data_IF_647760379574
#
_entry.id   IF_647760379574
#
_cell.length_a   1.000
_cell.length_b   1.000
_cell.length_c   1.000
_cell.angle_alpha   90.00
_cell.angle_beta   90.00
_cell.angle_gamma   90.00
#
_symmetry.space_group_name_H-M   'P 1'
#
loop_
_entity.id
_entity.type
_entity.pdbx_description
1 polymer ?
#
# COMPACT_ATOMS: atom_id res chain seq x y z
N UNK A 1 10.55 20.19 -5.32
CA UNK A 1 10.84 18.30 -4.61
C UNK A 1 10.95 17.59 -6.02
N UNK A 2 12.16 16.72 -6.39
CA UNK A 2 12.22 15.76 -7.36
C UNK A 2 11.79 14.34 -7.05
N UNK A 3 10.92 13.56 -8.01
CA UNK A 3 10.75 12.20 -7.82
C UNK A 3 12.10 11.38 -8.09
N UNK A 4 12.16 10.82 -7.20
CA UNK A 4 13.08 9.40 -7.11
C UNK A 4 12.67 8.51 -6.45
N UNK A 5 12.90 7.60 -7.13
CA UNK A 5 12.57 5.79 -7.29
C UNK A 5 13.77 5.06 -7.14
N UNK A 6 14.29 4.51 -5.65
CA UNK A 6 15.33 3.12 -5.79
C UNK A 6 14.54 1.96 -5.01
N UNK A 7 14.70 1.29 -6.21
CA UNK A 7 13.49 -0.03 -6.36
C UNK A 7 14.02 -0.88 -5.38
N UNK A 8 15.55 -1.04 -5.34
CA UNK A 8 15.96 -2.05 -4.68
C UNK A 8 16.20 -1.87 -3.04
N UNK A 9 16.04 -0.44 -2.91
CA UNK A 9 15.97 0.23 -1.53
C UNK A 9 14.49 -0.25 -1.29
N UNK A 10 13.24 0.23 -1.59
CA UNK A 10 11.74 0.50 -1.74
C UNK A 10 11.03 -1.07 -1.37
N UNK A 11 11.99 -2.06 -2.19
CA UNK A 11 11.78 -3.98 -2.05
C UNK A 11 12.34 -4.10 -0.66
N UNK A 12 13.24 -3.73 -0.26
CA UNK A 12 13.90 -4.33 1.25
C UNK A 12 13.37 -3.74 1.98
N UNK A 13 12.91 -2.15 2.07
CA UNK A 13 11.69 -1.97 3.13
C UNK A 13 10.06 -2.48 2.70
N UNK A 14 10.00 -2.95 1.73
CA UNK A 14 8.81 -3.79 1.92
C UNK A 14 8.74 -5.24 2.52
N UNK A 15 9.89 -5.95 2.70
CA UNK A 15 10.16 -6.81 3.14
C UNK A 15 10.52 -7.13 4.70
N UNK A 16 11.20 -5.70 5.02
CA UNK A 16 10.93 -5.11 6.58
C UNK A 16 9.97 -4.92 7.40
N UNK A 17 9.54 -4.38 6.39
CA UNK A 17 8.08 -3.84 6.94
C UNK A 17 7.05 -4.88 7.01
N UNK A 18 6.98 -5.88 6.07
CA UNK A 18 6.42 -6.72 6.36
C UNK A 18 6.84 -7.76 7.47
N UNK A 19 7.90 -8.23 7.91
CA UNK A 19 7.98 -8.88 8.86
C UNK A 19 7.75 -8.20 10.16
N UNK A 20 7.41 -6.79 10.32
CA UNK A 20 6.95 -6.19 11.57
C UNK A 20 5.94 -6.29 11.43
N UNK A 21 4.87 -5.95 10.65
CA UNK A 21 3.45 -6.07 10.31
C UNK A 21 3.50 -7.81 10.94
N UNK A 22 3.58 -8.80 10.22
CA UNK A 22 3.57 -10.64 10.78
C UNK A 22 3.77 -10.41 12.54
N UNK A 23 5.12 -10.13 12.77
CA UNK A 23 4.84 -10.07 14.29
C UNK A 23 4.07 -9.13 15.09
N UNK A 24 3.67 -8.28 14.33
CA UNK A 24 2.04 -7.20 14.99
C UNK A 24 0.74 -8.39 14.77
N UNK A 25 0.54 -8.92 13.72
CA UNK A 25 -0.62 -9.50 13.93
C UNK A 25 -0.76 -10.63 14.76
N UNK A 26 0.79 -11.91 14.90
CA UNK A 26 0.93 -12.39 15.86
C UNK A 26 0.45 -11.73 16.96
N UNK A 27 1.06 -10.86 17.22
CA UNK A 27 0.47 -9.99 18.91
C UNK A 27 -0.83 -9.69 18.84
N UNK A 28 -1.77 -9.06 17.90
CA UNK A 28 -3.05 -8.54 18.08
C UNK A 28 -3.29 -10.16 18.02
N UNK A 29 -3.28 -11.33 17.33
CA UNK A 29 -3.93 -12.40 17.49
C UNK A 29 -3.96 -13.60 18.88
N UNK A 30 -2.78 -12.90 19.45
CA UNK A 30 -2.94 -13.69 21.27
C UNK A 30 -3.32 -12.64 21.97
N UNK A 31 -3.54 -11.03 21.58
CA UNK A 31 -4.45 -10.42 22.45
C UNK A 31 -5.95 -10.70 22.51
N UNK A 32 -6.08 -11.22 21.08
CA UNK A 32 -7.84 -11.26 20.56
C UNK A 32 -7.95 -13.06 21.68
N UNK A 33 -7.48 -14.01 21.45
CA UNK A 33 -7.08 -14.85 22.38
C UNK A 33 -7.38 -15.06 23.59
N UNK A 34 -6.60 -14.01 24.31
CA UNK A 34 -6.12 -13.82 25.73
C UNK A 34 -7.68 -12.96 26.06
N UNK A 35 -8.28 -12.23 25.39
CA UNK A 35 -9.62 -11.56 25.60
C UNK A 35 -10.69 -12.31 25.38
N UNK A 36 -10.51 -13.98 24.40
CA UNK A 36 -11.72 -14.29 24.08
C UNK A 36 -11.50 -15.66 25.78
N UNK A 37 -10.59 -16.32 25.92
CA UNK A 37 -9.87 -16.86 26.88
C UNK A 37 -10.34 -16.05 28.30
N UNK A 38 -10.15 -14.71 28.38
CA UNK A 38 -10.59 -14.42 29.64
C UNK A 38 -12.95 -14.14 29.67
N UNK A 39 -13.19 -14.19 28.55
CA UNK A 39 -14.20 -13.97 28.62
C UNK A 39 -15.35 -15.28 28.81
N UNK A 40 -14.47 -16.54 27.85
CA UNK A 40 -15.30 -17.52 27.72
C UNK A 40 -14.73 -18.64 29.20
N UNK A 41 -13.46 -18.37 29.26
CA UNK A 41 -13.07 -19.65 30.28
C UNK A 41 -12.50 -19.50 31.63
N UNK A 42 -12.89 -17.77 32.34
CA UNK A 42 -12.97 -17.51 32.90
C UNK A 42 -13.76 -17.57 34.46
N UNK A 43 -14.94 -18.54 34.69
CA UNK A 43 -16.27 -18.40 35.35
C UNK A 43 -16.05 -18.36 36.50
N UNK A 44 -14.57 -18.31 37.12
CA UNK A 44 -14.65 -18.10 38.41
C UNK A 44 -14.41 -16.57 38.84
N UNK A 45 -14.22 -15.69 38.07
CA UNK A 45 -13.67 -14.56 37.94
C UNK A 45 -15.03 -13.76 37.56
N UNK A 46 -15.91 -13.20 38.52
CA UNK A 46 -17.41 -13.17 38.40
C UNK A 46 -17.88 -11.79 39.47
N UNK A 47 -18.82 -10.91 39.54
CA UNK A 47 -19.45 -9.85 40.22
C UNK A 47 -19.05 -8.70 39.32
N UNK A 48 -19.49 -7.34 39.55
CA UNK A 48 -19.96 -6.09 38.71
C UNK A 48 -18.23 -5.78 38.45
N UNK A 49 -17.58 -6.37 39.14
CA UNK A 49 -15.83 -5.61 38.72
C UNK A 49 -15.94 -6.22 37.21
N UNK A 50 -15.87 -7.65 37.48
CA UNK A 50 -15.22 -8.48 36.25
C UNK A 50 -16.40 -8.94 35.21
N UNK A 51 -17.49 -8.72 35.29
CA UNK A 51 -18.61 -8.83 34.39
C UNK A 51 -18.58 -7.83 34.19
N UNK A 52 -18.50 -6.55 33.83
CA UNK A 52 -18.11 -5.27 33.22
C UNK A 52 -16.88 -5.30 32.56
N UNK A 53 -15.98 -5.91 33.06
CA UNK A 53 -14.86 -5.97 32.58
C UNK A 53 -14.77 -6.74 31.22
N UNK A 54 -15.43 -8.40 31.55
CA UNK A 54 -15.53 -9.37 30.19
C UNK A 54 -16.58 -8.46 29.59
N UNK A 55 -17.27 -7.91 29.34
CA UNK A 55 -18.27 -6.86 28.15
C UNK A 55 -17.33 -5.98 27.40
N UNK A 56 -16.32 -5.24 28.51
CA UNK A 56 -15.92 -4.33 27.70
C UNK A 56 -14.98 -4.86 26.82
N UNK A 57 -14.24 -6.22 27.69
CA UNK A 57 -12.93 -6.26 26.64
C UNK A 57 -13.46 -7.16 25.46
N UNK A 58 -14.69 -7.65 25.24
CA UNK A 58 -15.22 -8.16 24.00
C UNK A 58 -15.63 -6.79 23.08
N UNK A 59 -16.11 -6.27 23.36
CA UNK A 59 -17.17 -5.34 22.69
C UNK A 59 -16.25 -4.40 22.03
N UNK A 60 -15.08 -3.86 23.03
CA UNK A 60 -13.91 -2.68 22.73
C UNK A 60 -13.00 -2.78 22.24
N UNK A 61 -12.20 -3.96 23.19
CA UNK A 61 -10.66 -4.45 23.27
C UNK A 61 -10.43 -5.29 21.99
N UNK A 62 -11.57 -6.26 21.87
CA UNK A 62 -11.33 -7.50 20.97
C UNK A 62 -11.34 -6.88 19.47
N UNK A 63 -12.42 -6.18 19.06
CA UNK A 63 -12.67 -5.34 17.84
C UNK A 63 -11.23 -3.98 17.54
N UNK A 64 -10.70 -3.50 18.71
CA UNK A 64 -9.50 -2.59 19.07
C UNK A 64 -8.50 -3.74 17.74
N UNK A 65 -8.03 -4.84 19.00
CA UNK A 65 -7.24 -6.14 18.32
C UNK A 65 -7.60 -6.45 16.64
N UNK A 66 -8.72 -6.74 16.57
CA UNK A 66 -8.95 -7.26 15.28
C UNK A 66 -8.54 -5.83 14.28
N UNK A 67 -8.97 -4.43 14.68
CA UNK A 67 -8.31 -3.42 13.52
C UNK A 67 -6.69 -3.70 13.08
N UNK A 68 -6.01 -3.81 15.05
CA UNK A 68 -4.89 -4.20 14.79
C UNK A 68 -4.07 -5.18 13.60
N UNK A 69 -4.46 -6.21 13.27
CA UNK A 69 -4.78 -7.00 12.85
C UNK A 69 -4.83 -7.20 11.11
N UNK A 70 -5.57 -5.94 10.56
CA UNK A 70 -6.14 -5.64 8.99
C UNK A 70 -5.37 -4.75 9.05
N UNK A 71 -5.32 -3.51 10.05
CA UNK A 71 -4.24 -2.50 10.15
C UNK A 71 -2.71 -2.82 9.51
N UNK A 72 -2.41 -4.08 10.02
CA UNK A 72 -1.07 -4.26 9.52
C UNK A 72 -0.46 -5.54 8.59
N UNK A 73 -1.91 -6.16 8.21
CA UNK A 73 -2.56 -6.75 6.88
C UNK A 73 -2.11 -5.49 5.49
N UNK A 74 -3.10 -4.96 5.81
CA UNK A 74 -3.24 -4.01 4.47
C UNK A 74 -2.02 -2.79 4.55
N UNK A 75 -1.41 -2.81 5.79
CA UNK A 75 0.26 -2.36 5.63
C UNK A 75 1.25 -2.92 4.62
N UNK A 76 1.13 -4.70 5.37
CA UNK A 76 1.80 -5.36 4.28
C UNK A 76 1.72 -5.16 2.77
N UNK A 77 0.45 -5.49 2.79
CA UNK A 77 0.43 -5.66 1.07
C UNK A 77 -0.03 -4.35 0.34
N UNK A 78 -0.05 -2.94 0.78
CA UNK A 78 0.59 -1.86 -0.03
C UNK A 78 2.03 -1.38 0.16
N UNK A 79 2.58 -1.74 1.13
CA UNK A 79 4.12 -1.69 0.94
C UNK A 79 4.84 -2.58 -0.11
N UNK A 80 4.03 -3.90 -0.28
CA UNK A 80 4.75 -5.10 -1.21
C UNK A 80 4.21 -4.47 -2.60
N UNK A 81 2.54 -3.75 -2.36
CA UNK A 81 2.10 -3.79 -3.97
C UNK A 81 3.21 -2.50 -4.58
N UNK A 82 3.66 -1.33 -3.84
CA UNK A 82 4.11 -0.36 -3.94
C UNK A 82 5.23 -0.56 -5.59
N UNK A 83 6.14 -1.60 -4.93
CA UNK A 83 7.60 -1.50 -5.67
C UNK A 83 7.38 -2.56 -7.09
N UNK A 84 6.08 -3.34 -6.83
CA UNK A 84 5.21 -4.15 -7.66
C UNK A 84 4.86 -3.34 -8.65
N UNK A 85 3.92 -2.19 -8.33
CA UNK A 85 3.36 -1.45 -9.17
C UNK A 85 3.88 -0.32 -10.40
N UNK A 86 5.10 -0.10 -9.24
CA UNK A 86 6.58 0.46 -10.24
C UNK A 86 7.25 -0.14 -10.62
N UNK A 87 7.27 -1.65 -11.05
CA UNK A 87 7.55 -2.59 -11.72
C UNK A 87 7.03 -2.69 -13.11
N UNK A 88 5.82 -2.59 -12.99
CA UNK A 88 4.50 -2.80 -14.03
C UNK A 88 4.51 -1.77 -15.13
N UNK A 89 4.31 0.31 -13.91
CA UNK A 89 3.86 0.32 -14.99
C UNK A 89 5.11 1.23 -15.03
N UNK A 90 6.64 1.40 -14.76
CA UNK A 90 7.68 2.32 -14.92
C UNK A 90 8.89 1.37 -15.53
N UNK A 91 9.06 1.04 -14.71
CA UNK A 91 10.43 0.17 -14.99
C UNK A 91 10.80 -0.91 -14.27
N UNK A 92 12.03 -1.84 -14.42
CA UNK A 92 13.16 -2.46 -13.28
C UNK A 92 13.98 -2.05 -13.07
N UNK A 93 14.28 -0.48 -13.35
CA UNK A 93 15.54 0.23 -12.52
C UNK A 93 15.02 1.13 -11.80
N UNK A 94 16.07 1.99 -10.96
CA UNK A 94 16.25 2.98 -10.32
C UNK A 94 15.77 4.16 -11.53
N UNK A 95 14.70 5.54 -11.23
CA UNK A 95 15.15 6.41 -11.66
C UNK A 95 14.74 7.46 -10.87
N UNK A 96 15.55 8.94 -11.46
CA UNK A 96 15.46 10.47 -10.83
C UNK A 96 15.22 11.03 -11.63
N UNK A 97 13.85 11.74 -11.47
CA UNK A 97 13.27 12.73 -12.37
C UNK A 97 13.98 14.11 -13.07
N UNK A 98 15.26 14.34 -11.86
CA UNK A 98 16.29 15.71 -12.31
C UNK A 98 17.17 14.88 -12.92
N UNK A 99 17.75 13.53 -12.92
CA UNK A 99 18.38 12.88 -13.88
C UNK A 99 18.16 12.64 -15.80
N UNK A 100 16.87 12.09 -15.30
CA UNK A 100 16.13 12.08 -16.38
C UNK A 100 15.82 13.53 -17.23
N UNK A 101 15.58 14.64 -16.52
CA UNK A 101 15.27 15.74 -16.96
C UNK A 101 16.63 16.46 -17.37
N UNK A 102 17.73 16.41 -16.81
CA UNK A 102 19.45 16.64 -17.74
C UNK A 102 19.89 15.81 -18.59
N UNK A 103 19.65 14.44 -18.26
CA UNK A 103 19.55 13.90 -19.66
C UNK A 103 19.31 14.57 -21.12
N UNK A 104 17.86 14.29 -20.90
CA UNK A 104 16.77 15.08 -22.52
C UNK A 104 17.31 16.40 -23.01
N UNK A 105 17.55 17.41 -21.75
CA UNK A 105 18.36 18.80 -22.24
C UNK A 105 19.32 18.44 -22.86
N UNK A 106 20.31 17.73 -22.55
CA UNK A 106 21.91 17.08 -22.75
C UNK A 106 21.40 16.14 -24.43
N UNK A 107 20.05 15.54 -24.59
CA UNK A 107 20.16 15.14 -25.72
C UNK A 107 19.36 15.97 -26.90
N UNK A 108 18.25 17.18 -26.57
CA UNK A 108 18.12 17.89 -27.41
C UNK A 108 19.25 19.11 -27.82
N UNK A 109 20.01 18.96 -26.72
CA UNK A 109 21.37 20.22 -27.30
C UNK A 109 22.44 19.13 -28.21
N UNK A 110 22.33 17.81 -28.05
CA UNK A 110 23.25 16.92 -29.41
C UNK A 110 22.23 16.95 -30.23
N UNK A 111 21.12 17.11 -30.54
CA UNK A 111 20.30 17.40 -31.90
C UNK A 111 20.34 18.36 -32.66
N UNK A 112 20.28 19.71 -31.93
CA UNK A 112 20.95 20.88 -32.35
C UNK A 112 21.80 20.85 -32.41
N UNK A 113 23.50 20.54 -32.21
CA UNK A 113 24.17 20.27 -32.92
C UNK A 113 24.85 20.03 -33.93
N UNK A 114 23.93 18.54 -34.04
CA UNK A 114 23.65 17.58 -35.55
C UNK A 114 23.35 18.15 -36.23
N UNK A 115 22.22 19.00 -35.84
CA UNK A 115 21.62 19.63 -36.92
C UNK A 115 22.57 21.08 -37.62
N UNK A 116 23.28 21.67 -36.63
CA UNK A 116 24.21 22.97 -36.95
C UNK A 116 25.31 22.02 -37.75
N UNK A 117 25.98 20.73 -37.67
CA UNK A 117 26.98 19.91 -38.61
C UNK A 117 26.20 19.58 -39.62
N UNK A 118 25.20 19.39 -39.35
CA UNK A 118 24.28 18.83 -41.51
C UNK A 118 24.47 20.15 -42.31
N UNK A 119 23.88 20.91 -41.25
CA UNK A 119 24.06 22.09 -42.51
C UNK A 119 25.28 22.58 -43.24
N UNK A 120 26.49 22.57 -41.92
CA UNK A 120 27.58 22.81 -42.56
C UNK A 120 28.83 21.90 -43.54
N UNK A 121 28.16 20.43 -43.50
CA UNK A 121 28.30 19.41 -44.41
C UNK A 121 27.69 19.88 -46.08
N UNK A 122 26.09 20.63 -45.73
CA UNK A 122 25.42 21.03 -47.06
C UNK A 122 26.03 21.85 -47.98
N UNK A 123 27.08 22.96 -47.04
CA UNK A 123 27.21 24.27 -47.61
C UNK A 123 28.91 23.46 -47.99
N UNK A 124 29.84 23.22 -47.33
CA UNK A 124 31.14 23.11 -47.24
C UNK A 124 31.48 22.31 -48.85
N UNK A 125 32.35 23.01 -49.45
CA UNK A 125 33.09 22.11 -50.46
C UNK A 125 33.68 20.89 -50.57
N UNK A 126 33.15 19.81 -50.99
CA UNK A 126 33.51 18.45 -50.77
C UNK A 126 33.36 17.58 -52.27
N UNK A 127 33.87 16.48 -52.45
CA UNK A 127 33.51 15.31 -53.36
C UNK A 127 31.96 14.93 -52.91
N UNK A 128 31.51 14.64 -53.76
CA UNK A 128 29.62 14.36 -53.70
C UNK A 128 29.68 12.93 -52.94
N UNK A 129 30.37 11.80 -53.49
CA UNK A 129 30.68 10.64 -52.81
C UNK A 129 30.61 10.66 -51.04
N UNK A 130 31.68 11.75 -50.68
CA UNK A 130 32.04 11.92 -48.99
C UNK A 130 31.16 12.70 -48.39
N UNK A 131 30.20 13.70 -49.42
CA UNK A 131 29.25 14.22 -48.86
C UNK A 131 27.96 13.17 -48.23
N UNK A 132 27.92 12.44 -49.38
CA UNK A 132 26.64 11.55 -48.89
C UNK A 132 26.75 10.57 -47.79
N UNK A 133 28.06 9.90 -47.77
CA UNK A 133 28.28 9.47 -46.82
C UNK A 133 28.37 9.97 -44.97
N UNK A 134 29.11 11.43 -45.03
CA UNK A 134 28.36 11.72 -43.97
C UNK A 134 27.57 12.45 -43.75
N UNK A 135 26.56 12.82 -44.60
CA UNK A 135 24.80 13.53 -44.38
C UNK A 135 24.39 12.15 -43.76
N UNK A 136 24.23 10.80 -44.60
CA UNK A 136 23.95 9.65 -43.72
C UNK A 136 24.04 9.44 -42.47
N UNK A 137 25.70 9.11 -42.23
CA UNK A 137 26.31 9.08 -40.75
C UNK A 137 25.42 10.09 -39.71
N UNK A 138 25.27 11.61 -40.18
CA UNK A 138 24.28 12.43 -39.40
C UNK A 138 23.52 12.14 -38.82
N UNK A 139 22.25 11.66 -39.84
CA UNK A 139 21.09 11.26 -40.22
C UNK A 139 20.66 10.00 -39.24
N UNK A 140 21.61 8.91 -39.33
CA UNK A 140 21.85 8.33 -38.20
C UNK A 140 21.46 8.61 -37.02
N UNK A 141 22.71 9.52 -36.65
CA UNK A 141 23.05 9.91 -35.37
C UNK A 141 22.15 10.78 -34.68
N UNK A 142 20.99 11.92 -35.77
CA UNK A 142 20.29 12.30 -35.49
C UNK A 142 18.91 11.43 -35.23
N UNK A 143 18.73 10.25 -35.44
CA UNK A 143 17.54 9.80 -35.22
C UNK A 143 17.79 8.76 -33.94
N UNK A 144 18.96 8.32 -33.78
CA UNK A 144 19.62 7.90 -32.12
C UNK A 144 19.06 8.45 -31.45
N UNK A 145 19.37 9.82 -31.74
CA UNK A 145 18.98 10.82 -30.21
C UNK A 145 17.47 11.28 -29.95
N UNK A 146 16.91 10.99 -31.19
CA UNK A 146 15.48 11.20 -31.18
C UNK A 146 14.49 10.40 -30.32
N UNK A 147 15.57 8.97 -30.53
CA UNK A 147 14.90 7.76 -30.30
C UNK A 147 15.02 7.71 -28.52
N UNK A 148 16.67 8.07 -28.42
CA UNK A 148 16.64 8.42 -26.75
C UNK A 148 15.77 9.81 -26.31
N UNK A 149 15.64 10.16 -26.66
CA UNK A 149 14.64 11.39 -26.59
C UNK A 149 13.67 11.01 -25.44
N UNK A 150 13.19 10.55 -27.03
CA UNK A 150 11.47 9.50 -26.90
C UNK A 150 11.61 8.65 -25.74
N UNK A 151 12.13 7.43 -25.74
CA UNK A 151 12.13 6.90 -24.58
C UNK A 151 13.14 7.57 -23.55
N UNK A 152 13.06 8.43 -23.03
CA UNK A 152 13.51 9.31 -22.00
C UNK A 152 12.11 10.29 -21.48
N UNK A 153 11.51 10.68 -22.49
CA UNK A 153 10.46 11.19 -21.90
C UNK A 153 9.38 10.74 -21.94
N UNK A 154 8.89 9.56 -22.51
CA UNK A 154 8.14 8.00 -22.15
C UNK A 154 8.74 7.99 -20.24
N UNK A 155 9.35 7.53 -20.24
CA UNK A 155 10.05 7.26 -18.64
C UNK A 155 10.07 8.40 -17.88
N UNK A 156 10.25 9.44 -17.80
CA UNK A 156 9.87 10.64 -17.44
C UNK A 156 8.12 10.45 -16.97
N UNK A 157 7.22 10.88 -18.03
CA UNK A 157 6.21 10.46 -17.69
C UNK A 157 5.27 9.33 -16.64
N UNK A 158 5.70 7.99 -17.28
CA UNK A 158 5.51 7.20 -16.70
C UNK A 158 5.57 7.12 -14.70
N UNK A 159 7.18 8.09 -15.17
CA UNK A 159 7.58 7.90 -13.21
C UNK A 159 6.45 8.78 -12.92
N UNK A 160 6.16 10.05 -13.62
CA UNK A 160 5.25 10.99 -13.04
C UNK A 160 4.03 11.01 -12.66
N UNK A 161 3.52 9.51 -13.36
CA UNK A 161 1.68 9.10 -13.34
C UNK A 161 2.05 8.14 -12.30
N UNK A 162 3.34 7.36 -11.87
CA UNK A 162 3.18 6.57 -11.10
C UNK A 162 3.11 7.08 -9.79
N UNK A 163 4.26 8.33 -9.31
CA UNK A 163 4.05 9.37 -8.15
C UNK A 163 2.80 9.74 -8.11
N UNK A 164 2.32 10.12 -8.95
CA UNK A 164 0.87 10.97 -8.88
C UNK A 164 -0.33 9.60 -8.10
N UNK A 165 -0.04 8.26 -8.71
CA UNK A 165 -1.28 7.58 -8.60
C UNK A 165 -1.33 6.65 -7.35
N UNK A 166 0.16 6.80 -7.30
CA UNK A 166 0.89 5.73 -6.35
C UNK A 166 0.50 5.97 -4.58
N UNK A 167 -0.18 7.39 -4.23
CA UNK A 167 -1.28 7.34 -2.93
C UNK A 167 -2.17 6.29 -3.04
N UNK A 168 -3.30 6.18 -3.54
CA UNK A 168 -4.12 5.21 -3.68
C UNK A 168 -3.27 4.25 -2.97
N UNK A 169 -2.65 3.57 -3.50
CA UNK A 169 -1.80 2.23 -2.93
C UNK A 169 -2.41 1.60 -1.74
N UNK A 170 -2.34 2.92 -0.34
CA UNK A 170 -2.62 2.99 0.68
C UNK A 170 -3.88 3.54 1.02
N UNK A 171 -4.71 3.52 0.16
CA UNK A 171 -6.01 4.24 0.92
C UNK A 171 -6.57 3.39 1.55
N UNK A 172 -6.74 2.20 1.75
CA UNK A 172 -7.10 1.40 2.72
C UNK A 172 -6.74 1.43 4.45
N UNK A 173 -5.47 1.93 4.26
CA UNK A 173 -5.02 1.96 5.40
C UNK A 173 -5.49 3.26 6.24
N UNK A 174 -5.43 4.36 5.36
CA UNK A 174 -6.65 5.36 6.00
C UNK A 174 -7.91 5.63 7.02
N UNK A 175 -8.64 4.33 6.55
CA UNK A 175 -9.79 4.21 6.76
C UNK A 175 -9.91 3.52 7.82
N UNK A 176 -8.78 2.75 7.93
CA UNK A 176 -8.71 1.43 9.05
C UNK A 176 -7.95 2.40 10.04
N UNK A 177 -7.16 3.17 9.93
CA UNK A 177 -6.52 4.06 10.77
C UNK A 177 -7.47 4.93 11.50
N UNK A 178 -8.19 5.58 10.74
CA UNK A 178 -9.16 6.19 11.59
C UNK A 178 -10.40 5.58 12.28
N UNK A 179 -10.59 4.13 11.98
CA UNK A 179 -11.72 3.69 12.76
C UNK A 179 -11.28 3.35 14.24
N UNK A 180 -9.80 2.74 14.18
CA UNK A 180 -8.25 2.26 15.56
C UNK A 180 -8.86 3.61 16.15
N UNK A 181 -8.35 5.06 15.69
CA UNK A 181 -7.86 6.43 16.51
C UNK A 181 -9.26 6.57 17.47
N UNK A 182 -10.28 6.68 16.67
CA UNK A 182 -11.93 6.68 17.12
C UNK A 182 -11.79 5.67 18.22
N UNK A 183 -11.90 4.67 18.02
CA UNK A 183 -11.69 3.39 19.35
C UNK A 183 -10.69 3.64 20.45
N UNK A 184 -9.47 3.76 20.16
CA UNK A 184 -8.59 3.77 21.54
C UNK A 184 -8.45 5.35 22.08
N UNK A 185 -9.42 6.18 21.32
CA UNK A 185 -9.70 7.74 22.24
C UNK A 185 -10.80 7.01 23.06
N UNK A 186 -11.38 6.16 23.32
CA UNK A 186 -12.81 5.58 23.70
C UNK A 186 -12.16 4.57 25.34
N UNK A 187 -10.95 4.31 24.43
CA UNK A 187 -10.40 3.67 25.85
C UNK A 187 -9.67 4.32 27.48
N UNK A 188 -9.48 5.22 27.10
CA UNK A 188 -8.51 6.45 27.85
C UNK A 188 -9.51 6.50 28.94
N UNK A 189 -10.94 6.58 28.85
CA UNK A 189 -11.73 7.06 30.21
C UNK A 189 -12.79 5.72 30.31
N UNK A 190 -12.35 4.78 30.23
CA UNK A 190 -12.95 3.09 30.45
C UNK A 190 -13.32 2.63 31.72
N UNK A 191 -12.85 3.37 32.65
CA UNK A 191 -12.39 2.75 34.11
C UNK A 191 -13.65 3.88 34.82
N UNK A 192 -14.67 3.22 35.35
CA UNK A 192 -15.09 4.25 36.90
C UNK A 192 -14.45 3.96 38.23
N UNK A 193 -14.01 4.89 38.60
CA UNK A 193 -13.90 4.51 39.81
C UNK A 193 -14.49 4.22 41.30
N UNK A 194 -15.43 4.91 40.97
CA UNK A 194 -16.85 5.44 41.70
C UNK A 194 -17.61 3.89 41.90
N UNK A 195 -18.26 2.88 40.95
CA UNK A 195 -19.06 1.86 40.62
C UNK A 195 -17.54 0.97 40.72
N UNK A 196 -16.45 0.92 40.52
CA UNK A 196 -15.54 -0.25 40.20
C UNK A 196 -15.82 -1.11 38.72
N UNK A 197 -16.27 -0.09 38.00
CA UNK A 197 -17.38 -0.92 36.89
C UNK A 197 -16.04 -0.73 35.62
N UNK A 198 -16.10 -1.32 34.35
CA UNK A 198 -15.53 -1.00 33.36
C UNK A 198 -17.26 -0.13 32.53
N UNK A 199 -16.98 1.38 32.20
CA UNK A 199 -18.01 1.68 31.23
C UNK A 199 -18.51 1.64 29.67
N UNK A 200 -19.08 1.26 29.41
CA UNK A 200 -19.20 0.95 27.72
C UNK A 200 -19.69 2.52 27.04
N UNK A 201 -18.61 2.45 25.66
CA UNK A 201 -19.12 3.79 25.26
C UNK A 201 -20.07 3.71 24.11
N UNK A 202 -20.89 4.80 24.21
CA UNK A 202 -22.23 4.83 23.95
C UNK A 202 -22.17 4.86 22.22
N UNK A 203 -20.96 4.98 21.33
CA UNK A 203 -20.75 4.75 19.97
C UNK A 203 -19.89 3.99 20.17
N UNK A 204 -20.54 2.50 19.09
CA UNK A 204 -19.60 1.59 18.48
C UNK A 204 -19.74 1.13 17.32
N UNK A 205 -19.68 2.69 16.57
CA UNK A 205 -19.87 2.60 14.83
C UNK A 205 -18.59 2.19 14.32
N UNK A 206 -17.36 2.58 15.22
CA UNK A 206 -15.83 2.22 14.82
C UNK A 206 -15.45 0.87 14.36
N UNK A 207 -16.18 -0.39 15.86
CA UNK A 207 -16.20 -1.56 15.85
C UNK A 207 -17.22 -2.07 14.84
N UNK A 208 -17.89 -1.76 14.08
CA UNK A 208 -18.81 -1.99 12.78
C UNK A 208 -17.67 -1.42 11.85
N UNK A 209 -17.06 -0.80 11.63
CA UNK A 209 -16.39 -0.37 10.65
C UNK A 209 -15.36 -1.49 10.06
N UNK A 210 -14.94 -1.86 11.36
CA UNK A 210 -13.82 -2.70 11.50
C UNK A 210 -13.99 -4.11 10.79
N UNK A 211 -15.12 -4.19 11.41
CA UNK A 211 -15.91 -6.13 11.78
C UNK A 211 -16.42 -5.59 9.89
N UNK A 212 -16.95 -4.76 9.33
CA UNK A 212 -16.93 -4.76 7.73
C UNK A 212 -15.85 -4.84 6.67
N UNK A 213 -14.89 -4.24 7.42
CA UNK A 213 -13.50 -3.87 6.44
C UNK A 213 -13.55 -6.10 6.71
N UNK A 214 -13.33 -6.69 7.62
CA UNK A 214 -12.82 -7.54 7.93
C UNK A 214 -13.81 -9.08 7.12
N UNK A 215 -15.14 -8.41 7.11
CA UNK A 215 -16.19 -9.27 6.45
C UNK A 215 -15.73 -9.51 4.81
N UNK A 216 -15.76 -8.01 4.40
CA UNK A 216 -15.04 -7.46 2.97
C UNK A 216 -14.14 -8.64 2.54
N UNK A 217 -13.25 -8.62 3.38
CA UNK A 217 -11.72 -9.27 2.90
C UNK A 217 -12.50 -11.14 2.91
N UNK A 218 -12.65 -11.58 3.95
CA UNK A 218 -13.64 -12.71 3.94
C UNK A 218 -14.59 -13.51 2.65
N UNK A 219 -15.26 -12.43 2.50
CA UNK A 219 -16.09 -12.25 0.94
C UNK A 219 -15.14 -12.65 0.01
N UNK A 220 -14.28 -11.74 -0.24
CA UNK A 220 -13.67 -11.87 -1.34
C UNK A 220 -12.71 -13.16 -1.19
N UNK A 221 -12.04 -13.56 -0.49
CA UNK A 221 -11.41 -14.78 -0.24
C UNK A 221 -12.52 -16.21 -0.57
N UNK A 222 -13.86 -16.13 -0.05
CA UNK A 222 -14.29 -17.00 -0.40
C UNK A 222 -15.11 -16.86 -1.51
N UNK A 223 -15.04 -15.92 -2.66
CA UNK A 223 -15.23 -15.70 -4.11
C UNK A 223 -14.11 -16.28 -4.58
N UNK A 224 -13.22 -15.73 -4.54
CA UNK A 224 -11.98 -15.49 -5.33
C UNK A 224 -11.54 -17.06 -5.41
N UNK A 225 -11.44 -17.70 -3.88
CA UNK A 225 -10.63 -18.89 -3.94
C UNK A 225 -11.58 -20.27 -3.90
N UNK A 226 -12.85 -19.84 -3.65
CA UNK A 226 -13.59 -21.07 -3.47
C UNK A 226 -15.24 -20.79 -4.48
N UNK A 227 -15.04 -19.73 -5.02
CA UNK A 227 -15.94 -19.85 -6.12
C UNK A 227 -17.86 -20.24 -5.55
N UNK A 228 -17.36 -19.65 -4.30
CA UNK A 228 -19.13 -19.56 -3.16
C UNK A 228 -20.03 -18.23 -3.69
N UNK A 229 -20.86 -19.01 -3.56
CA UNK A 229 -22.08 -17.73 -4.16
C UNK A 229 -22.36 -17.12 -2.78
N UNK A 230 -23.60 -15.86 -3.05
CA UNK A 230 -23.38 -15.03 -1.79
C UNK A 230 -24.28 -15.29 -1.11
N UNK A 231 -25.21 -16.63 -0.92
CA UNK A 231 -26.41 -16.84 -0.07
C UNK A 231 -25.32 -17.92 0.91
N UNK A 232 -24.12 -18.69 0.01
CA UNK A 232 -23.94 -19.38 0.74
C UNK A 232 -22.85 -18.87 1.64
N UNK A 233 -22.44 -17.73 1.35
CA UNK A 233 -21.61 -16.77 2.08
C UNK A 233 -21.91 -16.32 3.42
N UNK A 234 -23.37 -15.64 2.83
CA UNK A 234 -23.79 -14.72 3.89
C UNK A 234 -24.24 -16.23 5.00
N UNK A 235 -24.64 -17.43 4.84
CA UNK A 235 -24.78 -17.96 6.10
C UNK A 235 -23.51 -18.37 6.61
N UNK A 236 -22.65 -18.92 6.00
CA UNK A 236 -21.34 -18.90 6.49
C UNK A 236 -20.71 -17.80 7.67
N UNK A 237 -20.88 -16.53 7.50
CA UNK A 237 -20.71 -15.25 8.07
C UNK A 237 -21.49 -15.29 9.12
N UNK A 238 -22.87 -15.49 9.07
CA UNK A 238 -23.93 -15.94 10.29
C UNK A 238 -23.61 -17.02 11.41
N UNK A 239 -23.00 -18.08 10.83
CA UNK A 239 -22.59 -19.05 11.62
C UNK A 239 -21.52 -18.69 12.68
N UNK A 240 -20.08 -17.99 12.05
CA UNK A 240 -18.86 -17.29 12.91
C UNK A 240 -19.38 -16.46 13.75
N UNK A 241 -20.88 -15.67 13.60
CA UNK A 241 -21.60 -14.66 14.73
C UNK A 241 -22.01 -15.69 15.97
N UNK A 242 -22.51 -16.97 15.43
CA UNK A 242 -23.60 -17.65 16.73
C UNK A 242 -22.58 -18.52 17.29
N UNK A 243 -21.69 -19.01 17.04
CA UNK A 243 -20.45 -20.19 17.39
C UNK A 243 -19.82 -19.81 18.71
N UNK A 244 -20.57 -19.84 20.28
CA UNK A 244 -19.64 -19.93 20.95
C UNK A 244 -18.25 -20.81 20.74
N UNK A 245 -16.64 -20.40 20.85
CA UNK A 245 -15.30 -20.97 21.10
C UNK A 245 -15.65 -22.14 21.60
N UNK A 246 -15.60 -23.62 20.93
CA UNK A 246 -15.09 -24.92 21.35
C UNK A 246 -13.97 -24.74 22.12
N UNK A 247 -15.08 -26.01 23.45
CA UNK A 247 -14.49 -25.70 24.35
C UNK A 247 -12.82 -26.76 24.69
#
# INVERSE_FOLDING_TARGET
MSIDMYLSESRTQADSVATRCDSRVKGYESLQKAISDFYFNSQGLSGKTYDSAKEYFMSVLYPLAQGGVLLSEATKEAIKRFPEEYTARVDTCDWKESELIESLTQIDQQIRNLYDIRLNIEYYPMPDLIKTILLYANEEQIQLYQDMNRAFSEKLDRLREFNASSPDIFSEIDALESSIKQGLAQVKSSWNESSGTFMMPQDLSWAKSISNVKNAKIIAIYREQYGFDDETIELLLKTQKGIPPQK
#
